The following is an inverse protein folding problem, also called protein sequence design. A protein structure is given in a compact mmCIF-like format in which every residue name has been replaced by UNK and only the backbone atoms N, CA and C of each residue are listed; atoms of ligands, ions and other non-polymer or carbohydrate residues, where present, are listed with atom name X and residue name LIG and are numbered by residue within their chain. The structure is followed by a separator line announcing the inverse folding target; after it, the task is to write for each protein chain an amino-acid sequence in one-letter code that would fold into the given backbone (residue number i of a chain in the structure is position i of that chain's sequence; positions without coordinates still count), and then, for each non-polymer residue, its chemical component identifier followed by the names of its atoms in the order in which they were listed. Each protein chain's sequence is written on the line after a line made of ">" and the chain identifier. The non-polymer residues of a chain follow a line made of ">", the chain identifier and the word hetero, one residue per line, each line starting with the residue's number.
data_IF_268494848917
#
_entry.id   IF_268494848917
#
_cell.length_a   1.000
_cell.length_b   1.000
_cell.length_c   1.000
_cell.angle_alpha   90.00
_cell.angle_beta   90.00
_cell.angle_gamma   90.00
#
_symmetry.space_group_name_H-M   'P 1'
#
loop_
_entity.id
_entity.type
_entity.pdbx_description
1 polymer ?
#
# COMPACT_ATOMS: atom_id res chain seq x y z
N UNK A 1 -13.02 2.38 -9.42
CA UNK A 1 -12.10 1.72 -8.50
C UNK A 1 -11.33 2.03 -7.50
N UNK A 2 -10.68 1.49 -6.65
CA UNK A 2 -10.13 1.84 -5.28
C UNK A 2 -8.91 1.21 -4.96
N UNK A 3 -7.90 2.12 -5.35
CA UNK A 3 -6.37 1.97 -5.53
C UNK A 3 -5.55 2.29 -4.36
N UNK A 4 -5.65 0.89 -3.37
CA UNK A 4 -4.68 1.10 -2.43
C UNK A 4 -3.27 1.19 -2.82
N UNK A 5 -2.82 2.57 -2.18
CA UNK A 5 -0.86 2.73 -2.90
C UNK A 5 0.09 2.06 -1.83
N UNK A 6 1.03 0.70 -2.23
CA UNK A 6 1.76 0.38 -1.31
C UNK A 6 3.31 1.47 -0.79
N UNK A 7 3.22 1.98 -1.42
CA UNK A 7 5.05 2.63 -1.50
C UNK A 7 4.77 3.82 -1.84
N UNK A 8 5.65 5.13 -1.75
CA UNK A 8 5.90 6.20 -2.26
C UNK A 8 6.63 6.15 -3.73
N UNK A 9 7.67 4.66 -3.90
CA UNK A 9 8.32 4.92 -4.58
C UNK A 9 7.70 4.36 -6.11
N UNK A 10 8.20 4.78 -7.04
CA UNK A 10 7.43 4.69 -8.39
C UNK A 10 6.11 5.79 -8.70
N UNK A 11 6.02 6.89 -8.07
CA UNK A 11 4.79 7.48 -7.92
C UNK A 11 4.95 8.28 -9.70
N UNK A 12 5.68 8.32 -10.30
CA UNK A 12 6.27 9.07 -11.68
C UNK A 12 4.76 8.47 -12.41
N UNK A 13 4.00 7.34 -13.00
CA UNK A 13 3.22 6.65 -13.69
C UNK A 13 1.65 7.52 -13.11
N UNK A 14 1.41 7.65 -11.93
CA UNK A 14 0.35 8.23 -11.57
C UNK A 14 -0.83 8.48 -11.60
N UNK A 15 -0.72 9.64 -12.57
CA UNK A 15 -1.57 10.56 -13.01
C UNK A 15 -2.23 9.27 -14.32
N UNK A 16 -1.68 8.19 -14.65
CA UNK A 16 -2.18 7.40 -15.22
C UNK A 16 -3.69 6.33 -14.65
N UNK A 17 -2.80 5.92 -13.25
CA UNK A 17 -3.79 5.67 -12.08
C UNK A 17 -4.97 5.95 -11.92
N UNK A 18 -4.71 7.28 -11.93
CA UNK A 18 -6.03 8.61 -11.29
C UNK A 18 -7.14 8.69 -12.25
N UNK A 19 -6.74 8.50 -13.68
CA UNK A 19 -7.91 8.36 -14.83
C UNK A 19 -8.39 6.84 -14.93
N UNK A 20 -8.42 6.14 -13.95
CA UNK A 20 -8.95 4.53 -13.48
C UNK A 20 -9.57 4.47 -12.11
N UNK A 21 -9.04 5.21 -11.23
CA UNK A 21 -9.99 4.88 -9.89
C UNK A 21 -9.09 6.20 -9.10
N UNK A 22 -9.80 6.07 -7.88
CA UNK A 22 -9.69 6.26 -6.33
C UNK A 22 -8.06 6.29 -6.15
N UNK A 23 -7.37 6.96 -5.92
CA UNK A 23 -5.95 6.64 -5.04
C UNK A 23 -6.51 6.73 -3.24
N UNK A 24 -6.04 5.50 -2.76
CA UNK A 24 -6.25 5.84 -1.23
C UNK A 24 -4.82 5.18 -0.93
N UNK A 25 -4.51 5.43 0.77
CA UNK A 25 -3.73 5.37 1.17
C UNK A 25 -3.75 5.29 3.02
N UNK A 26 -2.79 4.27 3.29
CA UNK A 26 -3.57 4.26 4.57
C UNK A 26 -1.97 4.36 5.24
N UNK A 27 -2.29 5.06 6.89
CA UNK A 27 -1.77 6.26 7.37
C UNK A 27 -0.26 5.73 7.56
N UNK A 28 -0.20 4.35 7.63
CA UNK A 28 1.46 4.01 7.49
C UNK A 28 1.90 4.45 6.06
N UNK A 29 1.61 4.92 4.83
CA UNK A 29 1.91 5.13 4.02
C UNK A 29 1.90 6.80 3.66
N UNK A 30 1.09 7.27 4.41
CA UNK A 30 1.24 8.47 4.72
C UNK A 30 2.18 9.12 5.42
N UNK A 31 2.64 8.53 6.73
CA UNK A 31 3.50 8.36 7.69
C UNK A 31 4.89 8.29 6.97
N UNK A 32 5.32 7.63 5.97
CA UNK A 32 6.21 7.48 4.84
C UNK A 32 6.76 8.18 4.05
N UNK A 33 5.59 9.00 3.35
CA UNK A 33 5.38 9.82 2.64
C UNK A 33 5.73 11.45 3.42
N UNK A 34 5.13 11.56 4.48
CA UNK A 34 5.21 12.47 5.13
C UNK A 34 6.89 12.89 5.83
N UNK A 35 7.80 11.39 5.96
CA UNK A 35 9.09 11.31 6.24
C UNK A 35 10.06 12.66 5.25
N UNK A 36 9.80 12.63 3.95
CA UNK A 36 10.00 13.04 2.68
C UNK A 36 10.02 14.59 2.75
N UNK A 37 9.57 15.14 3.22
CA UNK A 37 8.75 16.46 3.43
C UNK A 37 9.70 17.65 4.49
N UNK A 38 9.54 18.55 4.23
CA UNK A 38 10.11 19.58 5.48
C UNK A 38 9.10 19.60 6.39
N UNK A 39 7.86 19.79 6.15
CA UNK A 39 7.21 19.96 6.73
C UNK A 39 5.53 19.13 6.72
N UNK A 40 4.27 18.98 7.65
CA UNK A 40 3.50 18.14 7.93
C UNK A 40 2.44 18.82 6.52
N UNK A 41 2.75 20.56 6.49
CA UNK A 41 1.78 20.86 5.52
C UNK A 41 2.19 20.57 4.04
N UNK A 42 3.78 20.52 4.05
CA UNK A 42 4.15 19.87 2.44
C UNK A 42 3.66 19.22 2.22
N UNK A 43 3.80 18.01 3.28
CA UNK A 43 3.46 16.63 2.91
C UNK A 43 1.98 16.57 2.64
N UNK A 44 1.01 16.75 3.39
CA UNK A 44 -0.54 17.24 3.18
C UNK A 44 -0.80 17.62 1.85
N UNK A 45 -0.38 18.62 1.29
CA UNK A 45 -0.80 19.52 0.32
C UNK A 45 0.04 18.35 -1.22
N UNK A 46 0.79 17.70 -0.97
CA UNK A 46 1.60 17.25 -2.12
C UNK A 46 0.71 15.82 -2.05
N UNK A 47 0.04 14.98 -1.22
CA UNK A 47 -0.79 14.23 -1.17
C UNK A 47 -2.47 14.60 -1.79
N UNK A 48 -2.61 15.69 -1.22
CA UNK A 48 -4.00 16.49 -1.76
C UNK A 48 -3.86 16.82 -2.81
N UNK A 49 -2.51 17.04 -3.86
CA UNK A 49 -2.25 17.58 -5.39
C UNK A 49 -2.62 16.10 -6.08
N UNK A 50 -2.29 15.06 -5.52
CA UNK A 50 -1.80 13.83 -6.00
C UNK A 50 -3.63 13.34 -6.09
N UNK A 51 -4.27 13.38 -5.46
CA UNK A 51 -6.01 13.03 -4.97
C UNK A 51 -5.64 11.88 -4.23
N UNK A 52 -4.76 11.32 -3.11
CA UNK A 52 -4.87 10.54 -2.60
C UNK A 52 -5.36 10.67 -1.11
N UNK A 53 -6.34 9.77 -0.86
CA UNK A 53 -7.24 9.99 0.31
C UNK A 53 -6.68 8.94 1.07
N UNK A 54 -7.19 9.79 2.13
CA UNK A 54 -6.65 8.56 3.66
C UNK A 54 -7.24 7.84 4.21
N UNK A 55 -6.84 6.45 4.74
CA UNK A 55 -7.56 5.44 5.17
C UNK A 55 -7.48 4.63 6.33
N UNK A 56 -7.98 4.77 7.47
CA UNK A 56 -7.62 3.85 8.08
C UNK A 56 -7.34 2.19 8.57
N UNK A 57 -6.92 1.86 9.00
CA UNK A 57 -6.75 0.11 9.27
C UNK A 57 -8.04 -0.12 9.76
N UNK A 58 -8.51 -1.73 9.26
CA UNK A 58 -9.89 -2.00 10.00
C UNK A 58 -9.35 -2.82 11.29
N UNK A 59 -9.60 -3.68 12.09
CA UNK A 59 -9.54 -4.46 12.87
C UNK A 59 -8.85 -5.95 12.10
N UNK A 60 -10.02 -6.07 11.41
CA UNK A 60 -9.97 -7.24 10.57
C UNK A 60 -8.88 -7.58 9.92
N UNK A 61 -8.44 -6.51 8.87
CA UNK A 61 -7.31 -6.26 8.34
C UNK A 61 -6.13 -6.63 8.88
N UNK A 62 -6.00 -6.09 10.41
CA UNK A 62 -4.81 -5.71 11.34
C UNK A 62 -4.75 -7.46 12.14
N UNK A 63 -5.53 -7.87 11.99
CA UNK A 63 -5.35 -9.48 12.71
C UNK A 63 -5.40 -10.57 11.70
N UNK A 64 -5.79 -9.55 10.41
CA UNK A 64 -4.95 -11.16 8.89
C UNK A 64 -3.86 -10.72 8.78
N UNK A 65 -3.22 -9.37 8.31
CA UNK A 65 -1.84 -9.04 8.59
C UNK A 65 -1.16 -9.37 9.43
N UNK A 66 -1.27 -9.96 10.68
CA UNK A 66 -0.40 -10.33 11.82
C UNK A 66 -0.04 -11.58 11.15
N UNK A 67 -1.45 -12.88 10.99
CA UNK A 67 -1.43 -13.88 11.06
C UNK A 67 -0.60 -14.48 9.54
N UNK A 68 -0.77 -13.42 8.36
CA UNK A 68 0.45 -13.90 7.04
C UNK A 68 1.69 -13.58 7.24
N UNK A 69 2.34 -12.70 8.46
CA UNK A 69 3.46 -12.09 8.95
C UNK A 69 4.00 -13.28 9.68
N UNK A 70 3.29 -13.82 10.68
CA UNK A 70 3.15 -15.30 11.02
C UNK A 70 3.97 -16.14 10.59
N UNK A 71 3.33 -16.63 9.64
CA UNK A 71 3.19 -17.72 8.33
C UNK A 71 4.70 -17.12 7.41
N UNK A 72 5.21 -15.86 7.09
CA UNK A 72 6.41 -15.51 6.85
C UNK A 72 7.12 -15.58 7.57
N UNK A 73 7.68 -15.37 8.96
CA UNK A 73 8.22 -15.44 9.99
C UNK A 73 8.32 -17.00 9.72
N UNK A 74 7.40 -18.24 10.20
CA UNK A 74 7.49 -19.67 10.45
C UNK A 74 8.05 -20.42 9.07
N UNK A 75 8.31 -19.51 7.79
CA UNK A 75 8.65 -20.10 6.28
C UNK A 75 10.13 -19.44 6.70
N UNK A 76 10.63 -18.62 7.35
CA UNK A 76 11.87 -18.41 7.24
C UNK A 76 12.49 -17.15 6.52
N UNK A 77 11.45 -16.19 6.72
CA UNK A 77 11.24 -14.90 5.44
C UNK A 77 12.43 -14.20 6.06
N UNK A 78 13.10 -13.11 5.34
CA UNK A 78 13.73 -12.23 5.86
C UNK A 78 13.31 -11.21 6.42
N UNK A 79 14.27 -10.49 7.52
CA UNK A 79 13.86 -9.86 8.34
C UNK A 79 13.61 -8.17 7.67
N UNK A 80 13.96 -8.28 6.18
CA UNK A 80 13.45 -6.42 5.76
C UNK A 80 12.47 -6.76 5.24
N UNK A 81 11.34 -7.44 5.75
CA UNK A 81 10.21 -7.30 5.59
C UNK A 81 9.08 -7.27 6.71
N UNK A 82 8.58 -5.97 6.77
CA UNK A 82 8.18 -5.76 8.06
C UNK A 82 6.98 -5.39 8.34
N UNK A 83 6.29 -5.55 9.23
CA UNK A 83 4.62 -5.93 9.73
C UNK A 83 3.80 -4.90 8.29
N UNK A 84 4.34 -3.65 8.33
CA UNK A 84 3.61 -2.59 7.84
C UNK A 84 3.44 -3.45 6.24
N UNK A 85 4.20 -3.92 5.57
CA UNK A 85 3.33 -4.58 4.24
C UNK A 85 3.02 -5.10 4.38
N UNK A 86 2.65 -5.89 5.43
CA UNK A 86 1.42 -7.17 5.62
C UNK A 86 0.14 -6.18 5.95
N UNK A 87 0.51 -5.39 6.80
CA UNK A 87 -1.06 -4.54 6.86
C UNK A 87 -1.84 -3.85 5.98
N UNK A 88 -0.90 -3.30 4.54
CA UNK A 88 -0.85 -2.44 3.82
C UNK A 88 -1.62 -3.76 2.64
N UNK A 89 -0.99 -4.90 2.68
CA UNK A 89 -2.02 -5.80 1.72
C UNK A 89 -3.16 -6.60 2.30
N UNK A 90 -2.84 -6.75 3.75
CA UNK A 90 -4.36 -7.19 3.85
C UNK A 90 -5.56 -6.34 3.96
N UNK A 91 -5.03 -4.54 4.52
CA UNK A 91 -6.38 -3.69 4.21
C UNK A 91 -6.66 -4.04 2.68
N UNK A 92 -5.33 -4.06 1.15
CA UNK A 92 -5.90 -4.10 0.44
C UNK A 92 -6.87 -4.64 0.07
N UNK A 93 -6.73 -6.42 0.02
CA UNK A 93 -7.80 -7.15 0.19
C UNK A 93 -9.08 -7.23 0.58
N UNK A 94 -9.09 -6.49 1.88
CA UNK A 94 -10.93 -6.41 2.55
C UNK A 94 -11.50 -5.10 2.01
N UNK A 95 -10.35 -4.00 1.52
CA UNK A 95 -11.16 -2.89 1.03
C UNK A 95 -10.82 -2.13 0.44
N UNK A 96 -10.16 -2.56 -0.52
CA UNK A 96 -10.02 -2.01 -2.10
C UNK A 96 -9.81 -2.74 -3.25
N UNK A 97 -9.77 -2.68 -4.31
CA UNK A 97 -10.44 -3.38 -5.40
C UNK A 97 -9.06 -3.89 -6.16
N UNK A 98 -7.70 -3.54 -5.98
CA UNK A 98 -6.18 -3.33 -6.25
C UNK A 98 -5.46 -2.80 -5.71
N UNK A 99 -4.09 -3.20 -5.43
CA UNK A 99 -3.08 -2.70 -4.71
C UNK A 99 -1.91 -2.16 -5.81
N UNK A 100 -1.72 -1.15 -5.82
CA UNK A 100 -0.66 -0.19 -6.68
C UNK A 100 0.59 -0.20 -5.76
N UNK A 101 1.44 -1.55 -6.50
CA UNK A 101 2.84 -2.11 -5.92
C UNK A 101 4.07 -2.51 -7.06
N UNK A 102 5.45 -1.98 -7.05
CA UNK A 102 5.80 -2.43 -7.87
C UNK A 102 6.65 -4.25 -7.59
N UNK A 103 6.48 -4.55 -6.09
CA UNK A 103 6.75 -5.55 -5.50
C UNK A 103 5.49 -6.67 -6.05
N UNK A 104 5.58 -7.10 -6.70
CA UNK A 104 4.18 -8.10 -7.72
C UNK A 104 4.66 -9.46 -6.72
N UNK A 105 5.78 -9.69 -6.36
CA UNK A 105 5.96 -11.41 -6.51
C UNK A 105 5.87 -11.61 -4.63
N UNK A 106 6.15 -10.07 -3.91
CA UNK A 106 5.68 -10.83 -2.26
C UNK A 106 4.20 -10.64 -2.22
N UNK A 107 3.65 -9.90 -2.50
CA UNK A 107 2.36 -9.65 -2.33
C UNK A 107 1.27 -11.19 -2.90
N UNK A 108 2.06 -11.70 -4.07
CA UNK A 108 1.00 -12.74 -4.45
C UNK A 108 1.51 -14.37 -4.13
N UNK A 109 2.90 -14.00 -3.31
CA UNK A 109 2.81 -15.53 -2.42
C UNK A 109 2.38 -15.80 -1.10
N UNK A 110 1.86 -14.34 -0.88
CA UNK A 110 1.43 -14.28 0.70
C UNK A 110 0.03 -13.97 0.68
N UNK A 111 -0.72 -13.29 -0.12
CA UNK A 111 -2.31 -12.65 -0.74
C UNK A 111 -3.02 -12.92 -1.83
N UNK A 112 -3.10 -14.44 -1.68
CA UNK A 112 -3.79 -14.85 -2.83
C UNK A 112 -5.41 -14.35 -2.97
N UNK A 113 -5.99 -13.98 -4.00
CA UNK A 113 -6.92 -13.00 -4.83
C UNK A 113 -6.33 -11.53 -4.21
N UNK A 114 -5.28 -11.04 -4.06
CA UNK A 114 -5.28 -9.69 -3.84
C UNK A 114 -5.06 -9.47 -6.06
N UNK A 115 -5.47 -8.44 -6.40
CA UNK A 115 -5.07 -7.83 -7.83
C UNK A 115 -4.43 -6.39 -7.23
N UNK A 116 -2.94 -6.96 -8.19
CA UNK A 116 -2.05 -5.72 -8.55
C UNK A 116 -1.69 -5.33 -9.67
N UNK A 117 -1.36 -3.34 -9.43
CA UNK A 117 -1.12 -2.70 -10.38
C UNK A 117 -0.11 -2.64 -10.15
N UNK A 118 1.15 -2.91 -11.30
CA UNK A 118 2.38 -2.05 -11.34
C UNK A 118 2.77 -1.10 -11.89
N UNK A 119 2.78 0.17 -11.41
CA UNK A 119 2.88 1.55 -11.80
C UNK A 119 3.85 1.50 -13.01
N UNK A 120 5.15 0.69 -12.42
CA UNK A 120 5.73 0.39 -14.01
C UNK A 120 5.65 -0.04 -15.22
N UNK A 121 4.70 -1.06 -15.06
CA UNK A 121 4.25 -1.60 -15.87
C UNK A 121 3.77 -1.44 -17.41
N UNK A 122 3.49 -1.41 -18.74
CA UNK A 122 2.62 -0.68 -19.41
C UNK A 122 1.53 -1.09 -19.85
#
# INVERSE_FOLDING_TARGET
>A
MRLLVASPCGWSPLPRCLAEGRLVARDVVWAEVAGYYPTTASADDAMSRLGVEYEQLSRSAALAAGMAWRRYRERGGARSRMVADFLIAAHALAHADRLLTRDRGFYRAYFEGLSIVDPTAD
#
